data_IF_151773078752
#
_entry.id   IF_151773078752
#
_cell.length_a   1.000
_cell.length_b   1.000
_cell.length_c   1.000
_cell.angle_alpha   90.00
_cell.angle_beta   90.00
_cell.angle_gamma   90.00
#
_symmetry.space_group_name_H-M   'P 1'
#
loop_
_entity.id
_entity.type
_entity.pdbx_description
1 polymer ?
#
# COMPACT_ATOMS: atom_id res chain seq x y z
N UNK A 1 -30.52 77.38 -38.90
CA UNK A 1 -28.34 76.80 -38.98
C UNK A 1 -28.39 76.19 -37.57
N UNK A 2 -27.70 74.84 -37.11
CA UNK A 2 -26.80 74.13 -37.78
C UNK A 2 -27.55 72.78 -37.66
N UNK A 3 -27.77 71.88 -38.62
CA UNK A 3 -26.46 71.21 -39.20
C UNK A 3 -27.34 69.26 -39.04
N UNK A 4 -27.80 68.14 -39.38
CA UNK A 4 -27.07 67.94 -40.26
C UNK A 4 -26.02 66.53 -40.31
N UNK A 5 -26.34 65.09 -40.44
CA UNK A 5 -26.08 63.42 -40.63
C UNK A 5 -24.97 63.29 -39.67
N UNK A 6 -24.75 62.01 -39.17
CA UNK A 6 -24.38 60.98 -40.35
C UNK A 6 -24.35 59.69 -39.43
N UNK A 7 -25.03 58.81 -40.32
CA UNK A 7 -25.08 57.41 -39.86
C UNK A 7 -23.46 56.85 -39.50
N UNK A 8 -23.42 55.87 -38.31
CA UNK A 8 -22.60 54.54 -39.02
C UNK A 8 -23.58 53.43 -38.64
N UNK A 9 -23.87 52.36 -39.36
CA UNK A 9 -24.42 51.06 -39.50
C UNK A 9 -22.82 50.67 -38.87
N UNK A 10 -22.94 49.87 -38.19
CA UNK A 10 -22.00 48.27 -38.18
C UNK A 10 -22.76 47.45 -38.20
N UNK A 11 -23.28 46.63 -39.04
CA UNK A 11 -24.12 45.22 -39.07
C UNK A 11 -23.33 44.23 -38.11
N UNK A 12 -23.85 44.09 -36.92
CA UNK A 12 -23.55 42.55 -36.23
C UNK A 12 -25.00 41.40 -36.40
N UNK A 13 -24.89 41.03 -36.73
CA UNK A 13 -25.86 39.68 -37.05
C UNK A 13 -26.62 39.24 -35.51
N UNK A 14 -27.82 39.51 -36.21
CA UNK A 14 -28.55 38.47 -35.13
C UNK A 14 -29.05 36.99 -35.52
N UNK A 15 -27.68 36.57 -35.12
CA UNK A 15 -27.89 35.45 -34.44
C UNK A 15 -28.82 34.34 -33.86
N UNK A 16 -29.97 34.64 -33.58
CA UNK A 16 -30.31 34.01 -32.94
C UNK A 16 -30.26 32.97 -32.43
N UNK A 17 -29.57 33.53 -31.31
CA UNK A 17 -29.17 31.61 -29.73
C UNK A 17 -30.43 32.37 -29.52
N UNK A 18 -30.99 30.96 -29.61
CA UNK A 18 -32.21 30.49 -29.11
C UNK A 18 -31.71 29.93 -27.40
N UNK A 19 -31.71 30.67 -26.89
CA UNK A 19 -31.58 29.71 -24.94
C UNK A 19 -32.23 27.80 -25.37
N UNK A 20 -31.79 27.40 -24.80
CA UNK A 20 -32.30 25.75 -24.64
C UNK A 20 -33.27 26.05 -23.67
N UNK A 21 -34.69 26.18 -24.09
CA UNK A 21 -35.92 26.03 -23.67
C UNK A 21 -35.93 24.81 -22.57
N UNK A 22 -35.18 24.28 -21.54
CA UNK A 22 -35.41 23.73 -20.40
C UNK A 22 -35.14 24.17 -19.18
N UNK A 23 -36.54 24.72 -18.56
CA UNK A 23 -36.48 25.45 -17.52
C UNK A 23 -37.37 24.54 -16.86
N UNK A 24 -36.59 23.20 -16.05
CA UNK A 24 -37.81 22.53 -15.22
C UNK A 24 -37.41 23.38 -14.31
N UNK A 25 -39.22 23.60 -14.12
CA UNK A 25 -40.12 24.08 -12.99
C UNK A 25 -40.29 22.46 -11.98
N UNK A 26 -39.18 22.67 -11.20
CA UNK A 26 -39.15 21.65 -9.78
C UNK A 26 -39.89 22.24 -9.23
N UNK A 27 -41.15 22.19 -8.96
CA UNK A 27 -42.30 22.39 -8.03
C UNK A 27 -42.22 21.06 -6.83
N UNK A 28 -41.68 21.55 -5.91
CA UNK A 28 -41.36 20.63 -4.70
C UNK A 28 -40.11 20.79 -4.01
N UNK A 29 -40.77 21.88 -3.20
CA UNK A 29 -39.91 22.04 -1.58
C UNK A 29 -38.10 22.57 -1.82
N UNK A 30 -37.69 23.25 -2.04
CA UNK A 30 -36.32 23.92 -2.00
C UNK A 30 -35.79 23.56 -1.22
N UNK A 31 -34.20 22.84 -1.25
CA UNK A 31 -33.48 21.66 -0.39
C UNK A 31 -32.69 23.23 -0.84
N UNK A 32 -32.83 23.86 0.08
CA UNK A 32 -31.94 25.27 0.08
C UNK A 32 -30.46 25.07 -0.74
N UNK A 33 -30.16 25.97 -1.59
CA UNK A 33 -28.99 26.01 -2.40
C UNK A 33 -27.64 25.16 -1.39
N UNK A 34 -27.72 26.05 -0.32
CA UNK A 34 -26.62 26.19 0.64
C UNK A 34 -26.62 24.22 1.57
N UNK A 35 -27.23 23.56 1.74
CA UNK A 35 -28.02 22.66 2.18
C UNK A 35 -27.10 21.71 0.85
N UNK A 36 -27.59 21.62 -0.27
CA UNK A 36 -26.80 20.82 -1.80
C UNK A 36 -25.74 21.00 -1.84
N UNK A 37 -24.85 22.34 -1.58
CA UNK A 37 -23.45 22.65 -1.43
C UNK A 37 -23.20 22.15 -0.07
N UNK A 38 -23.56 21.97 0.83
CA UNK A 38 -22.85 21.02 2.14
C UNK A 38 -22.93 19.52 2.01
N UNK A 39 -24.03 19.34 1.21
CA UNK A 39 -23.64 17.76 1.11
C UNK A 39 -22.96 16.97 -0.08
N UNK A 40 -22.45 17.97 -1.10
CA UNK A 40 -21.48 18.13 -2.36
C UNK A 40 -20.02 17.85 -1.26
N UNK A 41 -19.86 18.43 -0.33
CA UNK A 41 -18.47 18.59 0.18
C UNK A 41 -18.19 17.65 0.76
N UNK A 42 -19.45 17.08 2.07
CA UNK A 42 -19.94 16.19 2.94
C UNK A 42 -19.66 14.58 1.94
N UNK A 43 -19.95 14.07 0.92
CA UNK A 43 -19.92 13.30 -0.03
C UNK A 43 -18.85 13.41 -0.67
N UNK A 44 -17.83 14.31 -1.10
CA UNK A 44 -16.70 14.22 -1.53
C UNK A 44 -15.97 14.17 -0.58
N UNK A 45 -15.95 14.58 0.65
CA UNK A 45 -15.03 13.76 1.61
C UNK A 45 -15.12 12.36 2.16
N UNK A 46 -16.49 11.96 2.43
CA UNK A 46 -16.96 10.72 2.80
C UNK A 46 -16.48 9.44 2.00
N UNK A 47 -15.81 10.11 0.43
CA UNK A 47 -15.48 9.32 -0.59
C UNK A 47 -14.19 9.28 -0.32
N UNK A 48 -13.17 10.45 -0.29
CA UNK A 48 -12.07 10.13 -0.13
C UNK A 48 -11.85 9.32 1.66
N UNK A 49 -12.35 9.13 2.64
CA UNK A 49 -11.89 8.67 3.88
C UNK A 49 -12.34 6.89 3.45
N UNK A 50 -13.39 6.79 3.23
CA UNK A 50 -14.14 5.35 2.97
C UNK A 50 -13.04 4.68 1.50
N UNK A 51 -12.08 5.64 0.41
CA UNK A 51 -11.42 4.74 -0.36
C UNK A 51 -10.50 4.44 0.45
N UNK A 52 -10.22 5.17 0.85
CA UNK A 52 -8.84 4.90 2.16
C UNK A 52 -8.58 3.79 3.26
N UNK A 53 -9.86 3.99 3.81
CA UNK A 53 -10.89 2.78 4.63
C UNK A 53 -10.56 1.23 4.11
N UNK A 54 -11.39 1.23 3.20
CA UNK A 54 -11.17 -0.02 2.03
C UNK A 54 -9.76 -0.16 1.72
N UNK A 55 -8.89 0.68 0.81
CA UNK A 55 -8.00 0.13 0.79
C UNK A 55 -6.84 -0.48 1.76
N UNK A 56 -7.24 -0.07 3.00
CA UNK A 56 -6.38 -0.04 4.12
C UNK A 56 -6.53 -1.66 4.94
N UNK A 57 -8.39 -1.80 4.51
CA UNK A 57 -8.75 -3.12 4.97
C UNK A 57 -8.36 -4.33 4.29
N UNK A 58 -8.30 -4.40 3.02
CA UNK A 58 -7.96 -4.73 1.83
C UNK A 58 -6.23 -5.21 1.71
N UNK A 59 -5.48 -4.53 2.39
CA UNK A 59 -4.17 -4.67 2.10
C UNK A 59 -3.75 -5.26 3.12
N UNK A 60 -4.53 -5.33 4.72
CA UNK A 60 -4.14 -6.07 5.56
C UNK A 60 -4.20 -7.67 5.35
N UNK A 61 -5.29 -8.01 4.67
CA UNK A 61 -6.01 -8.84 4.41
C UNK A 61 -5.43 -9.75 3.19
N UNK A 62 -5.01 -8.64 2.11
CA UNK A 62 -4.45 -9.48 0.76
C UNK A 62 -2.99 -9.06 0.86
N UNK A 63 -2.34 -8.46 1.08
CA UNK A 63 -1.21 -7.60 0.78
C UNK A 63 -0.96 -6.60 -0.45
N UNK A 64 -1.80 -6.63 -1.18
CA UNK A 64 -1.58 -6.36 -2.38
C UNK A 64 -2.57 -4.67 -2.10
N UNK A 65 -2.00 -4.00 -3.16
CA UNK A 65 -2.81 -2.62 -2.93
C UNK A 65 -4.03 -2.65 -4.12
N UNK A 66 -5.10 -2.85 -4.25
CA UNK A 66 -5.77 -2.79 -5.58
C UNK A 66 -6.53 -1.40 -6.08
N UNK A 67 -5.65 -1.50 -7.73
CA UNK A 67 -5.56 0.16 -8.31
C UNK A 67 -7.04 0.36 -8.30
N UNK A 68 -8.22 -0.44 -8.64
CA UNK A 68 -9.35 -0.40 -8.98
C UNK A 68 -10.43 0.37 -8.02
N UNK A 69 -9.99 0.08 -6.28
CA UNK A 69 -10.64 1.11 -5.45
C UNK A 69 -10.48 1.95 -5.54
N UNK A 70 -9.43 2.92 -5.48
CA UNK A 70 -9.42 4.53 -5.57
C UNK A 70 -9.69 5.18 -7.35
N UNK A 71 -9.92 4.11 -8.47
CA UNK A 71 -10.84 4.04 -9.58
C UNK A 71 -12.20 4.51 -9.34
N UNK A 72 -12.23 3.29 -8.45
CA UNK A 72 -14.04 3.25 -8.02
C UNK A 72 -14.83 4.75 -7.63
N UNK A 73 -13.73 5.32 -6.59
CA UNK A 73 -14.11 6.46 -5.49
C UNK A 73 -13.78 7.50 -6.72
N UNK A 74 -12.55 7.44 -7.10
CA UNK A 74 -12.53 8.99 -8.37
C UNK A 74 -14.10 9.35 -9.30
N UNK A 75 -14.93 8.02 -9.41
CA UNK A 75 -16.06 8.80 -9.63
C UNK A 75 -16.80 9.90 -8.84
N UNK A 76 -17.10 10.24 -7.91
CA UNK A 76 -17.23 10.69 -6.76
C UNK A 76 -16.92 12.21 -7.29
N UNK A 77 -16.33 12.78 -7.11
CA UNK A 77 -16.02 13.74 -7.32
C UNK A 77 -15.91 14.80 -9.17
N UNK A 78 -15.58 13.39 -10.02
CA UNK A 78 -15.83 13.70 -11.32
C UNK A 78 -17.65 13.96 -11.40
N UNK A 79 -17.99 13.31 -11.09
CA UNK A 79 -19.61 13.26 -11.02
C UNK A 79 -20.34 14.60 -10.33
N UNK A 80 -19.48 14.91 -9.46
CA UNK A 80 -19.48 16.31 -8.91
C UNK A 80 -19.19 17.14 -9.62
N UNK A 81 -18.13 17.13 -10.06
CA UNK A 81 -17.83 18.58 -11.20
C UNK A 81 -18.81 18.34 -11.71
N UNK A 82 -19.56 16.99 -12.66
CA UNK A 82 -20.24 17.53 -13.73
C UNK A 82 -21.81 18.46 -13.37
N UNK A 83 -22.11 17.82 -12.15
CA UNK A 83 -22.89 17.99 -11.41
C UNK A 83 -23.35 19.62 -11.32
N UNK A 84 -21.93 20.46 -10.98
CA UNK A 84 -21.97 21.53 -10.67
C UNK A 84 -22.05 22.42 -12.05
N UNK A 85 -20.86 21.63 -12.82
CA UNK A 85 -20.98 22.57 -14.25
C UNK A 85 -22.24 22.41 -14.97
N UNK A 86 -23.29 21.58 -15.15
CA UNK A 86 -24.21 21.73 -15.85
C UNK A 86 -25.87 21.99 -14.76
N UNK A 87 -25.79 21.76 -13.55
CA UNK A 87 -27.08 22.05 -12.51
C UNK A 87 -26.77 23.54 -11.50
N UNK A 88 -25.80 23.57 -11.56
CA UNK A 88 -26.02 25.28 -10.04
C UNK A 88 -25.08 26.25 -10.86
N UNK A 89 -24.89 26.14 -12.47
CA UNK A 89 -24.81 27.88 -13.20
C UNK A 89 -23.19 28.39 -12.67
N UNK A 90 -22.81 29.69 -13.65
CA UNK A 90 -21.67 30.25 -13.90
C UNK A 90 -21.73 31.08 -12.57
N UNK A 91 -22.24 31.45 -10.93
CA UNK A 91 -22.23 31.92 -10.15
C UNK A 91 -20.78 31.89 -9.03
N UNK A 92 -20.71 33.28 -9.26
CA UNK A 92 -18.91 32.84 -8.25
C UNK A 92 -18.72 32.11 -7.05
N UNK A 93 -19.74 32.07 -6.70
CA UNK A 93 -19.52 31.31 -5.31
C UNK A 93 -19.40 29.42 -5.74
N UNK A 94 -19.27 29.16 -6.97
CA UNK A 94 -19.40 27.99 -7.42
C UNK A 94 -17.44 27.64 -7.52
N UNK A 95 -16.82 28.78 -7.83
CA UNK A 95 -15.44 28.74 -7.58
C UNK A 95 -14.84 27.72 -6.61
N UNK A 96 -15.24 28.01 -5.24
CA UNK A 96 -14.45 27.38 -3.83
C UNK A 96 -15.08 25.94 -4.31
N UNK A 97 -16.67 25.64 -4.33
CA UNK A 97 -17.05 24.19 -4.64
C UNK A 97 -16.32 23.31 -5.56
N UNK A 98 -15.93 23.96 -6.72
CA UNK A 98 -15.26 23.64 -8.09
C UNK A 98 -13.74 23.13 -7.54
N UNK A 99 -12.74 24.37 -6.84
CA UNK A 99 -11.64 23.64 -6.07
C UNK A 99 -11.70 22.55 -5.07
N UNK A 100 -12.56 22.61 -4.27
CA UNK A 100 -13.05 21.55 -3.37
C UNK A 100 -12.75 20.01 -4.02
N UNK A 101 -13.78 20.37 -5.36
CA UNK A 101 -14.08 18.68 -6.01
C UNK A 101 -12.84 18.58 -6.53
N UNK A 102 -11.51 19.86 -7.52
CA UNK A 102 -11.00 19.41 -8.22
C UNK A 102 -9.60 18.96 -7.03
N UNK A 103 -9.74 19.74 -5.96
CA UNK A 103 -8.51 19.21 -4.57
C UNK A 103 -8.94 18.11 -4.30
N UNK A 104 -9.99 17.01 -3.96
CA UNK A 104 -10.75 15.66 -3.90
C UNK A 104 -10.15 14.67 -5.42
N UNK A 105 -10.49 15.54 -6.23
CA UNK A 105 -9.88 14.96 -7.57
C UNK A 105 -8.43 14.40 -7.54
N UNK A 106 -7.54 15.37 -6.41
CA UNK A 106 -5.97 15.38 -7.18
C UNK A 106 -5.56 14.42 -5.59
N UNK A 107 -6.33 14.48 -4.30
CA UNK A 107 -5.89 13.64 -3.24
C UNK A 107 -6.35 12.01 -3.89
N UNK A 108 -7.52 12.21 -4.87
CA UNK A 108 -7.73 10.34 -5.00
C UNK A 108 -7.10 10.43 -6.19
N UNK A 109 -6.23 11.04 -6.68
CA UNK A 109 -5.26 10.83 -7.97
C UNK A 109 -4.00 10.51 -6.61
N UNK A 110 -3.60 11.04 -5.89
CA UNK A 110 -2.45 10.69 -5.02
C UNK A 110 -2.71 9.67 -4.40
N UNK A 111 -4.01 8.83 -3.96
CA UNK A 111 -4.36 7.91 -3.63
C UNK A 111 -3.63 6.51 -4.28
N UNK A 112 -3.68 6.81 -5.70
CA UNK A 112 -3.78 5.89 -6.46
C UNK A 112 -1.97 5.65 -6.58
N UNK A 113 -1.11 6.73 -5.95
CA UNK A 113 0.38 6.63 -6.05
C UNK A 113 0.57 6.79 -4.45
N UNK A 114 -0.16 6.92 -3.50
CA UNK A 114 0.17 7.25 -2.41
C UNK A 114 0.50 5.72 -0.88
N UNK A 115 1.42 5.49 -0.39
CA UNK A 115 1.06 4.40 0.49
C UNK A 115 -0.03 4.43 1.13
N UNK A 116 -0.44 3.41 1.41
CA UNK A 116 -1.80 3.42 2.15
C UNK A 116 -1.30 4.14 3.65
N UNK A 117 0.01 3.98 4.04
CA UNK A 117 0.34 3.78 5.32
C UNK A 117 1.94 4.77 4.95
N UNK A 118 1.80 5.72 5.74
CA UNK A 118 2.70 6.95 6.44
C UNK A 118 3.33 6.41 7.39
N UNK A 119 2.75 5.21 7.98
CA UNK A 119 3.18 5.04 9.45
C UNK A 119 3.67 3.65 9.82
N UNK A 120 3.57 2.52 8.14
CA UNK A 120 3.76 1.32 8.24
C UNK A 120 4.82 1.07 7.22
N UNK A 121 4.66 2.16 5.77
CA UNK A 121 4.97 1.58 4.42
C UNK A 121 5.59 2.87 2.84
N UNK A 122 6.53 3.39 3.38
CA UNK A 122 6.57 4.24 2.00
C UNK A 122 6.65 3.51 0.99
N UNK A 123 5.62 2.72 0.51
CA UNK A 123 5.61 2.05 -1.16
C UNK A 123 6.41 3.33 -1.85
N UNK A 124 7.61 3.66 -2.38
CA UNK A 124 8.15 4.28 -4.05
C UNK A 124 9.23 5.05 -3.44
N UNK A 125 10.07 4.97 -1.96
CA UNK A 125 11.10 5.22 -1.79
C UNK A 125 11.99 4.25 -0.98
N UNK A 126 12.89 3.84 -1.46
CA UNK A 126 14.29 3.55 -1.38
C UNK A 126 14.22 1.98 -0.03
N UNK A 127 13.78 0.88 -0.64
CA UNK A 127 13.96 -0.74 -0.04
C UNK A 127 13.30 -1.43 -0.20
N UNK A 128 12.13 -1.77 -0.77
CA UNK A 128 11.03 -2.67 -0.81
C UNK A 128 11.10 -3.10 -2.59
N UNK A 129 11.31 -4.79 -2.37
CA UNK A 129 11.58 -4.92 -3.86
C UNK A 129 10.48 -6.54 -4.01
N UNK A 130 9.65 -6.25 -4.69
CA UNK A 130 8.77 -7.66 -5.37
C UNK A 130 9.74 -8.78 -6.28
N UNK A 131 10.76 -8.25 -5.94
CA UNK A 131 11.90 -9.47 -6.80
C UNK A 131 12.02 -10.56 -6.34
N UNK A 132 10.97 -11.61 -6.82
CA UNK A 132 11.04 -13.01 -6.11
C UNK A 132 13.25 -13.46 -6.43
N UNK A 133 14.14 -12.58 -6.50
CA UNK A 133 15.32 -12.78 -6.66
C UNK A 133 16.15 -13.30 -5.31
N UNK A 134 15.18 -12.11 -4.69
CA UNK A 134 15.52 -12.75 -3.28
C UNK A 134 15.24 -14.26 -2.23
N UNK A 135 14.29 -14.65 -2.83
CA UNK A 135 14.17 -15.92 -2.39
C UNK A 135 14.90 -16.69 -3.19
N UNK A 136 15.30 -16.58 -4.41
CA UNK A 136 15.62 -17.38 -4.95
C UNK A 136 17.31 -17.40 -4.61
N UNK A 137 17.89 -16.72 -4.16
CA UNK A 137 18.95 -16.44 -3.33
C UNK A 137 19.02 -17.57 -2.43
N UNK A 138 17.94 -17.15 -1.62
CA UNK A 138 17.69 -18.23 -0.03
C UNK A 138 17.83 -19.41 -0.51
N UNK A 139 17.31 -19.85 -1.36
CA UNK A 139 17.26 -21.14 -2.06
C UNK A 139 17.88 -21.82 -2.28
N UNK A 140 19.33 -21.14 -3.43
CA UNK A 140 20.58 -20.91 -3.56
C UNK A 140 21.26 -21.93 -2.29
N UNK A 141 21.39 -20.83 -1.58
CA UNK A 141 22.22 -20.51 -0.17
C UNK A 141 21.86 -21.84 0.52
N UNK A 142 20.77 -21.62 1.25
CA UNK A 142 20.28 -22.78 2.22
C UNK A 142 19.93 -24.03 1.52
N UNK A 143 19.97 -24.47 0.14
CA UNK A 143 19.08 -25.71 -0.38
C UNK A 143 18.07 -25.77 -0.08
N UNK A 144 17.07 -24.94 0.06
CA UNK A 144 15.63 -25.16 0.34
C UNK A 144 14.92 -25.07 -0.70
N UNK A 145 14.60 -25.86 -1.31
CA UNK A 145 13.06 -25.76 -2.47
C UNK A 145 11.87 -24.63 -2.13
N UNK A 146 12.25 -24.04 -2.28
CA UNK A 146 10.79 -23.15 -2.02
C UNK A 146 9.91 -22.59 -3.49
N UNK A 147 8.32 -22.79 -3.39
CA UNK A 147 7.98 -22.31 -4.56
C UNK A 147 8.55 -21.29 -5.12
N UNK A 148 8.14 -21.63 -6.53
CA UNK A 148 8.77 -20.60 -7.90
C UNK A 148 8.37 -19.51 -8.24
N UNK A 149 6.65 -19.12 -7.19
CA UNK A 149 5.61 -18.29 -7.98
C UNK A 149 5.12 -17.91 -6.40
N UNK A 150 4.94 -16.62 -6.20
CA UNK A 150 4.34 -16.20 -5.41
C UNK A 150 4.87 -14.57 -4.95
N UNK A 151 3.93 -13.98 -3.84
CA UNK A 151 3.56 -12.65 -4.35
C UNK A 151 4.87 -11.94 -3.00
N UNK A 152 5.83 -11.86 -3.33
CA UNK A 152 7.12 -11.29 -2.73
C UNK A 152 7.07 -9.94 -2.38
N UNK A 153 7.56 -9.39 -0.92
CA UNK A 153 7.79 -8.30 -0.52
C UNK A 153 8.87 -8.21 0.33
N UNK A 154 10.25 -7.65 -0.40
CA UNK A 154 11.28 -7.86 0.66
C UNK A 154 12.18 -6.78 1.05
N UNK A 155 12.30 -6.35 1.94
CA UNK A 155 12.77 -4.98 2.81
C UNK A 155 13.86 -5.11 3.26
N UNK A 156 15.34 -4.53 2.37
CA UNK A 156 16.46 -4.44 2.60
C UNK A 156 17.10 -3.70 3.23
N UNK A 157 18.61 -3.77 3.72
CA UNK A 157 19.27 -3.24 5.22
C UNK A 157 19.25 -1.53 4.65
N UNK A 158 18.61 -1.35 3.13
CA UNK A 158 18.50 0.24 3.20
C UNK A 158 17.04 1.08 3.40
N UNK A 159 16.26 -0.09 3.14
CA UNK A 159 14.52 0.12 3.84
C UNK A 159 15.06 -0.09 5.26
N UNK A 160 15.37 -1.11 6.11
CA UNK A 160 15.22 -1.09 7.21
C UNK A 160 16.00 0.11 8.02
N UNK A 161 16.76 0.49 7.62
CA UNK A 161 17.63 1.82 8.30
C UNK A 161 16.60 3.24 8.34
N UNK A 162 15.67 3.13 7.35
CA UNK A 162 14.80 3.93 7.59
C UNK A 162 13.31 3.72 8.42
N UNK A 163 13.50 2.32 8.95
CA UNK A 163 12.14 1.84 9.67
C UNK A 163 12.72 1.67 11.14
N UNK A 164 13.98 1.77 11.16
CA UNK A 164 14.68 1.56 12.59
C UNK A 164 15.19 3.10 12.37
N UNK A 165 14.35 4.38 12.28
CA UNK A 165 14.42 5.56 13.13
C UNK A 165 13.55 5.65 14.16
N UNK A 166 12.95 4.85 14.52
CA UNK A 166 12.28 4.52 15.48
C UNK A 166 13.53 3.97 16.75
N UNK A 167 14.24 5.32 17.20
CA UNK A 167 15.38 5.55 18.18
C UNK A 167 15.34 3.86 19.13
N UNK A 168 14.39 3.36 19.49
CA UNK A 168 14.29 2.10 20.45
C UNK A 168 14.49 0.82 19.46
N UNK A 169 14.43 0.27 18.45
CA UNK A 169 14.81 -0.70 18.06
C UNK A 169 15.90 -0.87 17.22
N UNK A 170 16.66 -0.14 16.94
CA UNK A 170 17.96 0.17 16.08
C UNK A 170 19.46 -0.14 17.83
N UNK A 171 18.67 0.88 18.99
CA UNK A 171 19.26 0.73 19.95
C UNK A 171 19.28 -1.21 20.76
N UNK A 172 18.17 -1.75 20.59
CA UNK A 172 17.97 -3.33 21.07
C UNK A 172 18.69 -4.02 20.00
N UNK A 173 18.91 -3.62 19.01
CA UNK A 173 20.11 -4.72 18.34
C UNK A 173 20.88 -4.59 18.25
N UNK A 174 21.82 -2.85 18.50
CA UNK A 174 23.34 -2.82 18.88
C UNK A 174 23.51 -3.11 19.92
N UNK A 175 22.76 -3.96 21.30
CA UNK A 175 23.45 -4.03 22.66
C UNK A 175 23.03 -5.82 22.45
N UNK A 176 22.90 -6.45 21.32
CA UNK A 176 22.68 -7.80 21.52
C UNK A 176 23.93 -8.11 19.96
N UNK A 177 24.50 -7.43 19.36
CA UNK A 177 25.37 -8.04 18.09
C UNK A 177 24.50 -8.27 17.16
N UNK A 178 23.39 -7.70 16.21
CA UNK A 178 22.34 -8.33 15.79
C UNK A 178 22.05 -7.29 14.30
N UNK A 179 22.83 -7.78 13.98
CA UNK A 179 22.57 -6.61 12.53
C UNK A 179 21.26 -7.71 11.60
N UNK A 180 20.40 -6.58 11.20
CA UNK A 180 19.32 -7.64 9.76
C UNK A 180 20.01 -6.93 8.96
N UNK A 181 20.19 -7.40 7.39
CA UNK A 181 19.90 -7.00 6.37
C UNK A 181 19.19 -7.31 5.23
N UNK A 182 18.21 -8.49 5.58
CA UNK A 182 16.84 -8.31 4.75
C UNK A 182 15.76 -9.28 5.41
N UNK A 183 14.47 -8.87 4.92
CA UNK A 183 13.45 -9.76 5.88
C UNK A 183 12.65 -9.43 4.31
N UNK A 184 12.02 -11.05 3.96
CA UNK A 184 11.53 -11.09 2.50
C UNK A 184 10.00 -12.08 2.88
N UNK A 185 9.09 -11.48 2.85
CA UNK A 185 7.65 -11.67 2.91
C UNK A 185 6.81 -12.23 1.67
N UNK A 186 6.04 -13.92 1.46
CA UNK A 186 6.32 -13.92 0.48
C UNK A 186 4.68 -14.45 0.69
N UNK A 187 3.79 -14.30 0.14
CA UNK A 187 2.11 -15.10 0.52
C UNK A 187 2.14 -15.82 -0.86
N UNK A 188 1.97 -17.43 -0.89
CA UNK A 188 1.00 -18.16 -1.88
C UNK A 188 -0.17 -18.38 -1.65
N UNK A 189 -0.64 -18.77 -3.31
CA UNK A 189 -1.82 -19.72 -3.58
C UNK A 189 -1.84 -20.21 -2.83
N UNK A 190 -2.70 -21.39 -2.66
CA UNK A 190 -2.94 -22.67 -1.97
C UNK A 190 -2.33 -23.21 -2.75
N UNK A 191 -2.93 -23.50 -4.09
CA UNK A 191 -2.11 -24.11 -5.03
C UNK A 191 -0.46 -24.23 -5.62
N UNK A 192 -0.44 -23.11 -5.37
CA UNK A 192 1.44 -22.95 -5.50
C UNK A 192 2.30 -23.46 -3.96
N UNK A 193 1.43 -23.49 -2.82
CA UNK A 193 2.57 -24.15 -1.81
C UNK A 193 2.21 -25.38 -1.15
N UNK A 194 1.23 -26.03 -1.68
CA UNK A 194 0.68 -27.97 -1.52
C UNK A 194 2.13 -28.64 -1.47
N UNK A 195 2.64 -28.58 -2.50
CA UNK A 195 4.26 -29.79 -2.94
C UNK A 195 4.91 -29.11 -1.57
N UNK A 196 5.25 -28.11 -1.23
CA UNK A 196 6.00 -27.45 -0.51
C UNK A 196 5.28 -27.68 1.17
N UNK A 197 4.85 -27.62 1.30
CA UNK A 197 3.74 -27.94 2.68
C UNK A 197 3.36 -29.51 2.80
N UNK A 198 3.74 -30.07 1.58
CA UNK A 198 3.49 -31.81 2.02
C UNK A 198 5.00 -32.43 1.78
N UNK A 199 6.32 -31.44 1.64
CA UNK A 199 7.37 -31.52 2.02
C UNK A 199 8.08 -31.03 3.28
N UNK A 200 7.46 -30.05 3.86
CA UNK A 200 7.75 -29.65 5.01
C UNK A 200 7.59 -30.48 6.40
N UNK A 201 6.75 -31.37 6.24
CA UNK A 201 6.56 -32.73 7.23
C UNK A 201 7.21 -33.36 7.33
N UNK A 202 8.16 -33.86 5.96
CA UNK A 202 8.45 -35.40 5.54
C UNK A 202 10.22 -34.43 5.82
N UNK A 203 10.51 -33.47 5.77
CA UNK A 203 11.95 -33.13 5.99
C UNK A 203 11.97 -32.72 7.43
N UNK A 204 13.66 -33.50 7.95
CA UNK A 204 14.05 -33.24 9.55
C UNK A 204 14.42 -32.13 10.07
N UNK A 205 15.06 -31.03 8.91
CA UNK A 205 15.51 -29.30 9.01
C UNK A 205 14.58 -28.75 9.19
N UNK A 206 13.34 -28.54 9.36
CA UNK A 206 12.29 -27.51 9.84
C UNK A 206 11.61 -28.32 10.78
N UNK A 207 12.09 -27.34 11.93
CA UNK A 207 11.41 -27.28 13.75
C UNK A 207 9.83 -27.09 13.48
N UNK A 208 9.29 -27.49 14.17
CA UNK A 208 7.85 -27.66 14.38
C UNK A 208 7.58 -26.29 15.44
N UNK A 209 8.51 -26.48 16.42
CA UNK A 209 8.90 -25.45 17.71
C UNK A 209 10.11 -25.25 18.22
N UNK A 210 10.50 -24.37 18.29
CA UNK A 210 11.80 -23.57 18.68
C UNK A 210 12.61 -24.15 19.76
N UNK A 211 12.76 -25.26 19.92
CA UNK A 211 13.36 -25.36 21.49
C UNK A 211 14.21 -24.30 22.53
N UNK A 212 14.27 -24.05 23.75
CA UNK A 212 14.57 -23.52 24.53
C UNK A 212 16.38 -22.95 23.96
N UNK A 213 16.80 -24.53 24.15
CA UNK A 213 18.12 -24.62 24.16
C UNK A 213 18.62 -23.87 22.25
N UNK A 214 17.74 -23.41 21.53
CA UNK A 214 17.58 -22.61 20.20
C UNK A 214 17.17 -21.46 20.14
N UNK A 215 16.52 -21.22 21.31
CA UNK A 215 16.29 -20.01 21.05
C UNK A 215 16.84 -18.50 21.00
N UNK A 216 18.30 -18.81 21.13
CA UNK A 216 19.17 -17.78 21.06
C UNK A 216 19.51 -17.58 19.38
N UNK A 217 19.41 -18.51 18.34
CA UNK A 217 19.07 -18.14 17.07
C UNK A 217 18.19 -17.27 16.51
N UNK A 218 17.19 -16.95 17.62
CA UNK A 218 15.87 -16.32 16.77
C UNK A 218 16.61 -14.77 16.41
N UNK A 219 15.97 -14.30 15.57
CA UNK A 219 16.81 -12.47 15.72
C UNK A 219 15.57 -11.82 16.58
N UNK A 220 16.15 -11.27 17.62
CA UNK A 220 15.48 -10.77 18.53
C UNK A 220 14.71 -9.51 18.09
N UNK A 221 14.43 -9.03 17.31
CA UNK A 221 13.47 -7.82 16.74
C UNK A 221 12.21 -8.56 16.36
N UNK A 222 12.21 -9.67 15.79
CA UNK A 222 11.13 -10.38 15.03
C UNK A 222 10.59 -11.33 15.76
N UNK A 223 9.35 -10.89 16.46
CA UNK A 223 8.21 -11.76 16.61
C UNK A 223 7.97 -12.85 15.70
N UNK A 224 8.15 -14.59 16.47
CA UNK A 224 8.03 -15.70 15.74
C UNK A 224 6.51 -16.16 15.81
N UNK A 225 5.67 -15.51 16.51
CA UNK A 225 3.94 -15.80 17.03
C UNK A 225 3.64 -15.87 15.55
N UNK A 226 2.82 -16.81 15.06
CA UNK A 226 2.28 -17.20 14.08
C UNK A 226 2.67 -17.58 12.93
N UNK A 227 4.06 -18.56 13.29
CA UNK A 227 4.49 -19.34 12.44
C UNK A 227 4.34 -21.17 13.10
N UNK A 228 4.53 -22.22 12.11
CA UNK A 228 4.57 -23.87 12.15
C UNK A 228 5.58 -23.67 12.31
N UNK A 229 6.43 -23.88 11.16
CA UNK A 229 7.77 -24.35 10.89
C UNK A 229 8.71 -23.29 10.86
N UNK A 230 9.79 -23.95 11.25
CA UNK A 230 11.06 -23.00 11.31
C UNK A 230 12.56 -23.32 11.15
N UNK A 231 12.95 -22.63 10.55
CA UNK A 231 14.32 -23.18 9.67
C UNK A 231 15.32 -21.83 10.10
N UNK A 232 16.61 -22.49 10.77
CA UNK A 232 18.13 -21.64 10.89
C UNK A 232 18.91 -22.53 9.88
N UNK A 233 19.50 -21.48 9.13
CA UNK A 233 20.78 -21.99 8.25
C UNK A 233 22.17 -21.05 8.78
N UNK A 234 22.99 -21.81 9.20
CA UNK A 234 24.35 -20.83 9.32
C UNK A 234 24.74 -21.15 8.28
N UNK A 235 25.26 -19.99 7.83
CA UNK A 235 25.76 -19.50 6.40
C UNK A 235 27.45 -19.99 6.57
N UNK A 236 28.00 -19.48 8.11
CA UNK A 236 29.37 -19.47 8.23
C UNK A 236 29.68 -21.54 8.28
N UNK A 237 28.89 -22.00 9.03
CA UNK A 237 29.29 -23.49 9.06
C UNK A 237 28.30 -24.67 7.92
N UNK A 238 27.22 -23.80 7.59
CA UNK A 238 26.55 -24.33 6.31
C UNK A 238 25.68 -25.61 7.31
N UNK A 239 25.46 -25.38 8.62
CA UNK A 239 24.46 -26.09 9.45
C UNK A 239 23.13 -25.89 9.61
N UNK A 240 22.32 -26.73 10.06
CA UNK A 240 20.80 -26.04 9.92
C UNK A 240 20.49 -26.52 11.66
N UNK A 241 20.34 -25.36 12.42
CA UNK A 241 19.46 -25.53 13.43
C UNK A 241 20.67 -25.79 14.60
N UNK A 242 21.44 -25.10 13.88
CA UNK A 242 22.41 -25.16 15.19
C UNK A 242 23.19 -24.14 15.90
N UNK A 243 23.55 -24.19 17.33
CA UNK A 243 24.07 -22.74 17.65
C UNK A 243 25.83 -22.70 17.45
N UNK A 244 26.15 -21.71 17.03
CA UNK A 244 27.90 -21.78 16.91
C UNK A 244 28.38 -21.60 18.37
N UNK A 245 29.34 -21.68 18.62
CA UNK A 245 30.30 -21.65 19.64
C UNK A 245 30.74 -20.55 20.11
N UNK A 246 31.57 -19.26 18.87
CA UNK A 246 31.19 -18.02 19.03
C UNK A 246 31.43 -17.83 18.09
N UNK A 247 32.12 -16.11 17.65
CA UNK A 247 32.25 -15.06 16.21
C UNK A 247 30.87 -14.63 16.25
N UNK A 248 30.87 -14.17 14.90
CA UNK A 248 29.79 -13.46 14.24
C UNK A 248 29.56 -14.25 12.91
N UNK A 249 28.34 -14.86 13.28
CA UNK A 249 27.59 -15.76 11.94
C UNK A 249 26.83 -15.02 11.13
N UNK A 250 26.29 -15.40 9.58
CA UNK A 250 25.45 -14.82 9.46
C UNK A 250 24.41 -15.75 9.05
N UNK A 251 23.30 -15.69 9.25
CA UNK A 251 21.92 -16.35 9.48
C UNK A 251 21.00 -16.24 8.49
N UNK A 252 20.55 -17.42 7.62
CA UNK A 252 18.95 -17.95 7.21
C UNK A 252 17.96 -18.22 8.08
N UNK A 253 16.95 -17.12 8.91
CA UNK A 253 15.64 -17.80 9.56
C UNK A 253 14.47 -17.63 8.81
N UNK A 254 14.27 -18.89 8.48
CA UNK A 254 13.01 -19.29 7.33
C UNK A 254 11.72 -19.64 8.32
N UNK A 255 10.46 -18.85 8.38
CA UNK A 255 9.57 -19.15 8.82
C UNK A 255 8.60 -19.32 8.16
N UNK A 256 7.94 -20.21 8.52
CA UNK A 256 6.38 -20.60 7.50
C UNK A 256 5.17 -20.83 8.24
N UNK A 257 3.96 -20.34 7.74
CA UNK A 257 2.69 -20.33 8.55
C UNK A 257 2.30 -20.97 7.35
N UNK A 258 1.60 -22.11 7.40
CA UNK A 258 1.19 -23.30 6.77
C UNK A 258 -0.52 -22.95 6.76
N UNK A 259 -1.25 -22.16 7.42
CA UNK A 259 -2.46 -21.39 7.66
C UNK A 259 -3.01 -20.18 6.61
N UNK A 260 -1.42 -19.50 6.22
CA UNK A 260 -2.05 -18.03 5.49
C UNK A 260 -0.87 -18.48 4.27
N UNK A 261 -0.32 -19.35 4.39
CA UNK A 261 0.64 -19.82 2.88
C UNK A 261 1.33 -18.59 2.93
N UNK A 262 2.23 -18.48 4.29
CA UNK A 262 3.25 -16.91 4.57
C UNK A 262 4.46 -17.91 4.66
N UNK A 263 5.68 -17.54 4.04
CA UNK A 263 7.01 -17.85 4.07
C UNK A 263 7.82 -16.28 4.31
N UNK A 264 8.56 -16.21 5.68
CA UNK A 264 9.32 -15.29 6.15
C UNK A 264 10.79 -15.47 5.99
N UNK A 265 11.29 -15.10 5.05
CA UNK A 265 12.83 -15.54 5.14
C UNK A 265 13.91 -13.87 5.84
N UNK A 266 14.55 -14.21 6.60
CA UNK A 266 15.66 -13.20 7.18
C UNK A 266 16.46 -13.33 7.00
N UNK A 267 17.68 -12.35 6.52
CA UNK A 267 19.15 -12.33 6.72
C UNK A 267 19.62 -11.65 7.49
N UNK A 268 20.02 -12.22 8.51
CA UNK A 268 20.87 -11.48 9.93
C UNK A 268 22.16 -11.66 10.27
N UNK A 269 23.22 -11.09 10.44
CA UNK A 269 24.75 -11.42 11.56
C UNK A 269 24.40 -11.02 13.07
N UNK A 270 24.89 -12.62 13.52
CA UNK A 270 25.10 -12.39 15.06
C UNK A 270 25.67 -12.88 15.24
N UNK A 271 26.39 -12.46 16.71
CA UNK A 271 27.62 -12.44 17.56
C UNK A 271 27.10 -13.35 18.76
N UNK A 272 27.79 -14.28 18.59
CA UNK A 272 27.97 -15.54 20.05
C UNK A 272 29.18 -15.28 20.97
#
# INVERSE_FOLDING_TARGET
MPQHNINDHVHGDELHERMPEFDPQFDGGYRSPVLMRIMLVIINLAALFFCRSLIQSWFSIHGTTPIWIPLLFLFVPLGSLFFIYYYMGRIGSEIILKLICFACCALQAINFFSPIDSMQVSLGKNGFSSDYGYVTEAEKITGVTFPSEGSATTVDSTGIKNENRKLIASVKSLFRGEKLYSCTDVIYKPDQSKDFENNLNKSPIWLKEIPDSKDALRYSLIDVSGYNYFLFYDCDSKTYNTLPESGKHTFYQVMYNSQNHELRILKYTKTY
#
